data_IF_910818726189
#
_entry.id   IF_910818726189
#
_cell.length_a   1.000
_cell.length_b   1.000
_cell.length_c   1.000
_cell.angle_alpha   90.00
_cell.angle_beta   90.00
_cell.angle_gamma   90.00
#
_symmetry.space_group_name_H-M   'P 1'
#
loop_
_entity.id
_entity.type
_entity.pdbx_description
1 polymer ?
#
# COMPACT_ATOMS: atom_id res chain seq x y z
N UNK A 1 25.18 11.61 -25.65
CA UNK A 1 26.38 12.39 -25.68
C UNK A 1 26.42 12.43 -27.24
N UNK A 2 26.84 11.53 -28.29
CA UNK A 2 27.01 11.64 -29.56
C UNK A 2 26.04 11.93 -30.31
N UNK A 3 24.48 11.62 -29.54
CA UNK A 3 23.42 12.41 -30.24
C UNK A 3 23.48 13.51 -30.51
N UNK A 4 23.81 14.29 -29.45
CA UNK A 4 23.16 15.56 -28.99
C UNK A 4 24.59 16.20 -29.79
N UNK A 5 25.56 15.97 -29.55
CA UNK A 5 26.83 16.50 -30.46
C UNK A 5 26.10 16.35 -31.80
N UNK A 6 25.96 15.63 -32.58
CA UNK A 6 26.00 15.33 -33.76
C UNK A 6 24.63 16.46 -34.56
N UNK A 7 23.40 16.36 -33.32
CA UNK A 7 22.19 17.71 -33.48
C UNK A 7 22.57 18.72 -33.75
N UNK A 8 24.20 19.13 -32.92
CA UNK A 8 24.40 20.39 -32.39
C UNK A 8 24.46 21.07 -33.63
N UNK A 9 25.98 20.08 -34.45
CA UNK A 9 26.61 19.92 -35.61
C UNK A 9 25.80 20.30 -36.61
N UNK A 10 24.45 19.66 -37.21
CA UNK A 10 23.24 19.73 -38.19
C UNK A 10 22.86 21.12 -37.73
N UNK A 11 22.21 21.57 -36.31
CA UNK A 11 21.97 22.72 -36.22
C UNK A 11 22.37 24.20 -36.55
N UNK A 12 23.66 23.79 -36.15
CA UNK A 12 24.53 24.99 -36.42
C UNK A 12 25.30 24.91 -38.12
N UNK A 13 25.38 23.99 -38.86
CA UNK A 13 24.87 24.03 -40.24
C UNK A 13 24.25 24.08 -40.59
N UNK A 14 22.68 24.08 -40.44
CA UNK A 14 21.74 25.03 -41.20
C UNK A 14 21.72 26.30 -41.18
N UNK A 15 22.08 26.51 -40.01
CA UNK A 15 21.99 27.71 -39.40
C UNK A 15 23.55 28.86 -40.33
N UNK A 16 24.46 28.25 -40.70
CA UNK A 16 25.13 28.81 -41.51
C UNK A 16 24.80 28.59 -43.29
N UNK A 17 24.06 28.11 -43.14
CA UNK A 17 23.72 27.86 -44.86
C UNK A 17 22.57 29.15 -45.20
N UNK A 18 21.59 29.32 -43.85
CA UNK A 18 20.93 30.11 -44.19
C UNK A 18 21.18 31.59 -43.77
N UNK A 19 22.22 31.66 -43.33
CA UNK A 19 23.18 33.04 -43.57
C UNK A 19 24.04 33.16 -44.66
N UNK A 20 24.15 32.52 -46.03
CA UNK A 20 24.67 32.41 -47.08
C UNK A 20 24.17 32.78 -48.10
N UNK A 21 22.83 32.32 -48.12
CA UNK A 21 21.45 33.04 -48.65
C UNK A 21 21.05 31.80 -49.80
N UNK A 22 21.55 30.36 -49.65
CA UNK A 22 21.72 29.75 -50.79
C UNK A 22 20.51 28.82 -50.04
N UNK A 23 19.31 29.14 -50.10
CA UNK A 23 17.96 28.64 -49.58
C UNK A 23 17.41 27.43 -50.51
N UNK A 24 17.51 27.08 -51.56
CA UNK A 24 17.82 25.68 -52.24
C UNK A 24 18.61 24.21 -51.66
N UNK A 25 19.75 24.96 -51.07
CA UNK A 25 21.01 23.76 -50.55
C UNK A 25 20.18 23.81 -48.84
N UNK A 26 19.61 25.04 -48.42
CA UNK A 26 19.26 24.72 -47.09
C UNK A 26 17.92 24.11 -46.97
N UNK A 27 16.99 24.07 -47.75
CA UNK A 27 15.71 23.49 -47.98
C UNK A 27 16.04 21.88 -48.05
N UNK A 28 17.14 21.43 -49.32
CA UNK A 28 17.56 20.40 -49.27
C UNK A 28 18.71 19.62 -48.25
N UNK A 29 19.69 20.00 -47.19
CA UNK A 29 19.68 20.20 -46.42
C UNK A 29 19.00 19.91 -44.96
N UNK A 30 18.20 20.40 -44.92
CA UNK A 30 17.31 20.49 -43.63
C UNK A 30 16.35 19.42 -44.11
N UNK A 31 15.45 18.97 -45.35
CA UNK A 31 15.23 17.15 -45.33
C UNK A 31 16.15 16.59 -45.22
N UNK A 32 17.28 16.16 -45.35
CA UNK A 32 18.21 15.53 -45.10
C UNK A 32 18.43 15.15 -43.26
N UNK A 33 18.77 16.01 -43.28
CA UNK A 33 18.77 16.34 -41.64
C UNK A 33 17.51 16.06 -40.87
N UNK A 34 16.32 15.76 -41.09
CA UNK A 34 15.08 15.60 -40.84
C UNK A 34 14.82 14.31 -40.75
N UNK A 35 15.36 13.79 -42.31
CA UNK A 35 15.04 12.54 -42.24
C UNK A 35 16.35 11.48 -41.55
N UNK A 36 17.20 11.68 -41.55
CA UNK A 36 18.33 11.03 -40.41
C UNK A 36 18.12 11.25 -38.89
N UNK A 37 17.39 12.44 -38.67
CA UNK A 37 17.04 12.19 -36.74
C UNK A 37 15.84 11.69 -36.63
N UNK A 38 14.97 10.88 -38.01
CA UNK A 38 14.14 10.06 -37.90
C UNK A 38 14.87 8.71 -37.51
N UNK A 39 15.41 8.40 -38.30
CA UNK A 39 16.23 7.04 -38.58
C UNK A 39 16.76 6.86 -36.71
N UNK A 40 17.62 8.23 -36.22
CA UNK A 40 18.30 8.39 -35.39
C UNK A 40 17.48 8.36 -34.19
N UNK A 41 16.16 8.08 -34.31
CA UNK A 41 15.15 8.69 -33.16
C UNK A 41 15.05 7.05 -32.89
N UNK A 42 14.45 6.31 -34.00
CA UNK A 42 14.23 4.84 -33.37
C UNK A 42 15.47 4.21 -32.79
N UNK A 43 16.62 4.40 -33.28
CA UNK A 43 18.13 3.81 -32.44
C UNK A 43 18.55 4.42 -31.08
N UNK A 44 18.53 5.76 -30.93
CA UNK A 44 17.66 6.32 -29.47
C UNK A 44 17.03 5.80 -28.82
N UNK A 45 15.59 5.45 -29.04
CA UNK A 45 14.62 4.85 -28.54
C UNK A 45 14.89 3.54 -28.06
N UNK A 46 15.57 2.36 -28.60
CA UNK A 46 16.38 1.40 -28.25
C UNK A 46 17.03 1.40 -27.18
N UNK A 47 18.11 2.49 -27.48
CA UNK A 47 19.11 2.60 -26.48
C UNK A 47 18.77 3.48 -25.06
N UNK A 48 17.63 4.14 -25.36
CA UNK A 48 17.45 4.75 -24.04
C UNK A 48 16.39 3.58 -23.11
N UNK A 49 15.91 2.77 -24.30
CA UNK A 49 15.07 1.62 -23.44
C UNK A 49 15.84 0.64 -22.42
N UNK A 50 17.00 0.06 -23.30
CA UNK A 50 17.86 -0.55 -22.74
C UNK A 50 18.16 -0.36 -21.54
N UNK A 51 19.37 1.01 -21.42
CA UNK A 51 19.44 1.92 -20.83
C UNK A 51 18.50 1.23 -19.49
N UNK A 52 17.25 1.91 -19.35
CA UNK A 52 16.44 2.27 -18.76
C UNK A 52 15.95 0.79 -17.93
N UNK A 53 16.41 -0.38 -18.80
CA UNK A 53 15.93 -1.97 -18.42
C UNK A 53 17.64 -2.10 -17.80
N UNK A 54 18.65 -1.96 -18.06
CA UNK A 54 19.63 -2.45 -17.54
C UNK A 54 19.40 -1.92 -15.87
N UNK A 55 18.37 -0.30 -15.63
CA UNK A 55 19.24 -0.14 -14.46
C UNK A 55 18.42 -0.40 -13.69
N UNK A 56 16.73 -0.99 -14.17
CA UNK A 56 15.95 -1.97 -13.14
C UNK A 56 16.68 -3.27 -13.05
N UNK A 57 17.81 -3.90 -13.28
CA UNK A 57 17.97 -4.89 -13.19
C UNK A 57 19.31 -5.03 -12.03
N UNK A 58 19.76 -3.63 -12.34
CA UNK A 58 20.28 -3.71 -10.64
C UNK A 58 19.59 -3.67 -9.24
N UNK A 59 18.29 -3.77 -10.00
CA UNK A 59 18.15 -3.49 -8.34
C UNK A 59 17.97 -4.82 -7.53
N UNK A 60 18.78 -5.23 -6.31
CA UNK A 60 18.58 -6.36 -5.89
C UNK A 60 18.66 -5.93 -4.30
N UNK A 61 18.15 -6.96 -3.76
CA UNK A 61 17.79 -6.29 -2.21
C UNK A 61 19.44 -6.73 -1.85
N UNK A 62 19.31 -5.86 -0.52
CA UNK A 62 20.97 -6.13 0.37
C UNK A 62 21.23 -7.69 0.99
N UNK A 63 21.89 -7.69 1.00
CA UNK A 63 22.02 -8.60 1.72
C UNK A 63 21.73 -9.03 2.79
N UNK A 64 21.84 -7.92 3.77
CA UNK A 64 21.66 -7.94 5.57
C UNK A 64 19.90 -7.92 5.27
N UNK A 65 18.98 -9.26 5.91
CA UNK A 65 17.70 -8.94 6.26
C UNK A 65 17.02 -8.25 6.71
N UNK A 66 17.69 -7.79 7.67
CA UNK A 66 16.63 -6.24 8.86
C UNK A 66 16.73 -5.05 8.02
N UNK A 67 17.80 -4.81 6.82
CA UNK A 67 17.72 -3.79 6.26
C UNK A 67 16.55 -4.14 5.06
N UNK A 68 16.35 -5.47 4.39
CA UNK A 68 15.50 -5.75 3.40
C UNK A 68 14.14 -5.78 4.02
N UNK A 69 13.40 -6.04 4.86
CA UNK A 69 12.25 -5.68 5.83
C UNK A 69 11.59 -4.52 5.68
N UNK A 70 12.47 -3.40 6.08
CA UNK A 70 12.53 -1.89 5.91
C UNK A 70 11.91 -1.67 4.49
N UNK A 71 11.86 -1.97 3.11
CA UNK A 71 11.80 -1.89 1.89
C UNK A 71 12.53 -0.37 1.48
N UNK A 72 12.98 0.39 2.68
CA UNK A 72 13.45 1.82 1.90
C UNK A 72 14.91 1.89 1.23
N UNK A 73 15.23 0.36 1.64
CA UNK A 73 16.63 0.20 0.33
C UNK A 73 16.21 0.06 -1.25
N UNK A 74 14.62 -0.17 -1.12
CA UNK A 74 14.10 0.14 -2.85
C UNK A 74 14.05 1.79 -3.05
N UNK A 75 14.28 2.72 -2.37
CA UNK A 75 13.93 4.30 -2.84
C UNK A 75 15.08 4.65 -3.32
N UNK A 76 16.33 4.81 -3.11
CA UNK A 76 17.56 5.05 -3.83
C UNK A 76 17.35 4.35 -5.47
N UNK A 77 17.16 3.84 -5.31
CA UNK A 77 16.77 2.55 -7.11
C UNK A 77 15.94 3.35 -8.19
N UNK A 78 14.44 3.65 -7.51
CA UNK A 78 13.69 4.34 -8.12
C UNK A 78 13.95 5.99 -7.71
N UNK A 79 14.53 6.38 -7.23
CA UNK A 79 15.04 7.99 -7.73
C UNK A 79 16.34 8.07 -8.53
N UNK A 80 17.01 6.94 -8.76
CA UNK A 80 18.04 6.86 -10.19
C UNK A 80 17.37 6.65 -11.05
N UNK A 81 16.40 5.43 -11.22
CA UNK A 81 15.50 5.87 -12.51
C UNK A 81 14.72 7.17 -12.76
N UNK A 82 14.24 7.40 -11.63
CA UNK A 82 13.90 8.80 -12.26
C UNK A 82 14.67 9.92 -12.17
N UNK A 83 15.63 10.22 -12.03
CA UNK A 83 17.12 11.09 -12.61
C UNK A 83 17.26 10.76 -13.71
N UNK A 84 17.55 9.50 -14.30
CA UNK A 84 17.86 8.96 -15.36
C UNK A 84 16.78 9.29 -16.74
N UNK A 85 15.73 9.03 -16.15
CA UNK A 85 14.59 9.26 -17.39
C UNK A 85 13.96 10.72 -17.46
N UNK A 86 14.26 11.39 -16.57
CA UNK A 86 14.88 13.23 -16.54
C UNK A 86 15.61 13.45 -17.72
N UNK A 87 16.79 12.89 -17.11
CA UNK A 87 18.20 13.41 -17.82
C UNK A 87 17.96 12.68 -19.52
N UNK A 88 16.73 11.80 -19.86
CA UNK A 88 16.88 11.27 -21.18
C UNK A 88 15.29 12.10 -21.46
N UNK A 89 14.71 12.37 -21.03
CA UNK A 89 13.52 13.64 -21.68
C UNK A 89 14.12 14.94 -21.91
N UNK A 90 15.28 15.32 -21.38
CA UNK A 90 15.88 16.60 -21.52
C UNK A 90 16.36 16.53 -22.88
N UNK A 91 17.41 15.55 -22.83
CA UNK A 91 18.23 15.13 -24.50
C UNK A 91 17.98 14.91 -25.05
N UNK A 92 16.65 14.62 -25.16
CA UNK A 92 15.71 13.85 -26.37
C UNK A 92 15.33 15.25 -26.88
N UNK A 93 14.65 16.28 -26.35
CA UNK A 93 13.91 17.36 -26.50
C UNK A 93 14.70 18.31 -27.51
N UNK A 94 16.23 18.09 -26.70
CA UNK A 94 17.31 18.95 -27.57
C UNK A 94 17.72 18.25 -28.48
N UNK A 95 17.07 16.94 -28.64
CA UNK A 95 18.08 16.26 -30.00
C UNK A 95 17.36 16.35 -31.01
N UNK A 96 15.83 16.36 -30.73
CA UNK A 96 14.64 16.13 -31.54
C UNK A 96 13.83 16.73 -31.54
N UNK A 97 13.50 17.91 -31.17
CA UNK A 97 12.63 19.24 -30.47
C UNK A 97 11.17 18.52 -29.86
N UNK A 98 10.07 19.04 -30.92
CA UNK A 98 8.94 18.31 -30.48
C UNK A 98 8.57 16.94 -30.47
N UNK A 99 9.23 16.12 -31.98
CA UNK A 99 8.71 14.82 -32.14
C UNK A 99 9.78 14.21 -31.07
N UNK A 100 10.24 14.53 -29.99
CA UNK A 100 11.19 13.83 -29.05
C UNK A 100 10.31 12.68 -28.10
N UNK A 101 8.59 13.44 -27.98
CA UNK A 101 7.82 12.95 -27.59
C UNK A 101 7.18 11.17 -27.89
N UNK A 102 6.63 11.41 -29.53
CA UNK A 102 6.81 10.28 -30.27
C UNK A 102 7.61 9.36 -30.21
N UNK A 103 9.15 9.74 -29.98
CA UNK A 103 10.39 8.91 -29.53
C UNK A 103 10.63 8.40 -28.34
N UNK A 104 10.40 8.59 -27.36
CA UNK A 104 10.67 7.85 -25.95
C UNK A 104 9.77 8.00 -25.22
N UNK A 105 8.30 8.73 -25.17
CA UNK A 105 7.39 8.26 -24.34
C UNK A 105 6.79 6.76 -24.32
N UNK A 106 6.75 6.13 -25.68
CA UNK A 106 6.52 4.72 -25.53
C UNK A 106 7.46 4.09 -24.93
N UNK A 107 8.69 4.46 -24.84
CA UNK A 107 9.94 3.63 -23.97
C UNK A 107 9.65 3.74 -22.50
N UNK A 108 9.77 4.86 -22.13
CA UNK A 108 9.31 5.37 -20.63
C UNK A 108 7.89 4.35 -20.45
N UNK A 109 6.71 4.25 -20.76
CA UNK A 109 5.81 3.66 -20.56
C UNK A 109 6.13 2.10 -20.21
N UNK A 110 6.79 1.80 -21.58
CA UNK A 110 7.29 0.64 -21.12
C UNK A 110 8.15 -0.06 -19.86
N UNK A 111 9.14 1.05 -19.61
CA UNK A 111 10.47 1.03 -18.37
C UNK A 111 9.32 1.07 -17.42
N UNK A 112 8.20 1.69 -16.86
CA UNK A 112 7.37 2.44 -15.82
C UNK A 112 6.47 0.99 -15.61
N UNK A 113 5.84 0.07 -17.01
CA UNK A 113 5.35 -1.51 -17.19
C UNK A 113 6.62 -2.36 -16.50
N UNK A 114 7.72 -2.38 -17.18
CA UNK A 114 8.35 -3.41 -16.13
C UNK A 114 9.03 -3.29 -14.80
N UNK A 115 8.70 -2.00 -14.37
CA UNK A 115 9.43 -1.74 -13.14
C UNK A 115 8.42 -2.03 -12.18
N UNK A 116 7.27 -1.84 -12.34
CA UNK A 116 5.71 -2.41 -11.45
C UNK A 116 6.08 -4.11 -11.72
N UNK A 117 5.93 -4.49 -12.92
CA UNK A 117 6.27 -6.34 -13.19
C UNK A 117 6.98 -6.55 -11.98
N UNK A 118 8.55 -5.73 -12.28
CA UNK A 118 9.44 -6.30 -11.32
C UNK A 118 9.42 -6.83 -10.04
N UNK A 119 8.76 -5.46 -9.64
CA UNK A 119 8.13 -5.17 -8.10
C UNK A 119 7.54 -6.42 -7.54
N UNK A 120 6.47 -7.16 -8.60
CA UNK A 120 5.66 -7.98 -8.14
C UNK A 120 6.18 -9.19 -8.68
N UNK A 121 6.83 -9.65 -9.29
CA UNK A 121 7.36 -10.83 -9.78
C UNK A 121 8.30 -11.12 -8.85
N UNK A 122 9.22 -10.50 -8.42
CA UNK A 122 10.13 -10.59 -7.34
C UNK A 122 9.83 -10.54 -5.70
N UNK A 123 8.52 -10.00 -5.62
CA UNK A 123 7.60 -9.77 -4.41
C UNK A 123 8.77 -9.11 -3.23
N UNK A 124 9.48 -7.60 -3.92
CA UNK A 124 10.49 -6.96 -3.41
C UNK A 124 9.31 -6.52 -2.28
N UNK A 125 8.47 -6.18 -2.28
CA UNK A 125 6.94 -5.72 -1.07
C UNK A 125 6.90 -6.72 -0.11
N UNK A 126 7.50 -7.99 -0.16
CA UNK A 126 6.99 -8.78 0.72
C UNK A 126 4.78 -9.15 0.51
N UNK A 127 4.54 -8.89 -0.39
CA UNK A 127 3.33 -9.06 -0.27
C UNK A 127 2.76 -10.67 -0.22
N UNK A 128 3.45 -11.30 -1.16
CA UNK A 128 2.81 -13.02 -1.26
C UNK A 128 2.92 -13.17 0.05
N UNK A 129 4.68 -12.89 0.70
CA UNK A 129 4.63 -13.29 2.43
C UNK A 129 3.99 -12.95 3.03
N UNK A 130 3.06 -11.64 3.09
CA UNK A 130 1.83 -11.20 4.12
C UNK A 130 1.10 -12.04 3.82
N UNK A 131 0.39 -12.56 2.73
CA UNK A 131 -0.71 -13.57 1.97
C UNK A 131 -0.82 -14.67 2.59
N UNK A 132 0.76 -15.54 3.07
CA UNK A 132 0.97 -16.79 3.97
C UNK A 132 0.98 -16.56 5.16
N UNK A 133 0.26 -15.37 5.86
CA UNK A 133 0.36 -15.28 7.18
C UNK A 133 1.57 -15.57 7.88
N UNK A 134 2.94 -15.36 7.42
CA UNK A 134 4.38 -15.17 7.83
C UNK A 134 4.66 -14.17 9.06
N UNK A 135 3.88 -14.19 10.19
CA UNK A 135 4.10 -13.83 11.34
C UNK A 135 5.43 -13.36 12.40
N UNK A 136 6.17 -12.83 12.31
CA UNK A 136 7.55 -12.41 13.03
C UNK A 136 6.93 -12.33 14.77
N UNK A 137 6.70 -13.44 15.33
CA UNK A 137 6.09 -13.68 16.97
C UNK A 137 7.11 -12.26 17.72
N UNK A 138 7.75 -12.10 17.06
CA UNK A 138 9.08 -11.01 18.12
C UNK A 138 9.13 -9.92 18.02
N UNK A 139 8.58 -9.47 17.13
CA UNK A 139 8.35 -8.00 16.76
C UNK A 139 7.05 -7.21 17.59
N UNK A 140 7.18 -6.40 18.10
CA UNK A 140 6.02 -5.80 18.33
C UNK A 140 4.60 -4.98 17.50
N UNK A 141 3.47 -4.56 17.22
CA UNK A 141 2.52 -4.46 16.77
C UNK A 141 2.77 -2.95 15.97
N UNK A 142 3.72 -2.14 16.66
CA UNK A 142 3.98 -1.12 15.83
C UNK A 142 4.91 -0.94 15.05
N UNK A 143 5.85 -2.07 15.64
CA UNK A 143 7.07 -2.38 14.53
C UNK A 143 6.77 -3.23 13.32
N UNK A 144 5.58 -3.68 13.14
CA UNK A 144 5.03 -4.86 12.50
C UNK A 144 4.18 -3.72 11.10
N UNK A 145 3.39 -3.13 11.95
CA UNK A 145 2.95 -1.72 11.40
C UNK A 145 4.00 -1.05 10.58
N UNK A 146 4.77 -0.25 11.10
CA UNK A 146 6.07 0.41 10.57
C UNK A 146 6.51 -0.30 9.27
N UNK A 147 6.87 -1.51 9.27
CA UNK A 147 7.32 -2.91 8.38
C UNK A 147 6.56 -2.12 7.29
N UNK A 148 5.11 -2.89 7.57
CA UNK A 148 4.18 -3.21 6.48
C UNK A 148 3.71 -1.75 5.59
N UNK A 149 3.65 -0.39 6.28
CA UNK A 149 3.37 0.59 5.81
C UNK A 149 4.86 1.12 5.10
N UNK A 150 5.90 1.09 5.63
CA UNK A 150 7.15 1.51 4.51
C UNK A 150 6.85 0.89 3.63
N UNK A 151 6.40 -0.49 2.86
CA UNK A 151 5.81 -1.19 1.81
C UNK A 151 4.93 0.15 1.03
N UNK A 152 4.40 0.68 1.81
CA UNK A 152 3.18 1.90 1.14
C UNK A 152 4.12 2.97 0.59
N UNK A 153 4.83 3.35 1.69
CA UNK A 153 5.63 4.40 0.80
C UNK A 153 6.57 4.28 -0.32
N UNK A 154 6.93 3.10 -0.37
CA UNK A 154 7.56 2.25 -1.99
C UNK A 154 6.68 2.85 -2.86
N UNK A 155 5.52 2.41 -2.85
CA UNK A 155 4.60 2.48 -4.10
C UNK A 155 4.08 3.67 -3.93
N UNK A 156 4.06 4.58 -3.01
CA UNK A 156 3.86 6.52 -2.98
C UNK A 156 5.07 6.94 -3.63
N UNK A 157 6.48 6.41 -3.84
CA UNK A 157 7.19 6.94 -4.44
C UNK A 157 7.44 6.72 -5.82
N UNK A 158 6.63 5.56 -6.44
CA UNK A 158 6.50 5.44 -7.74
C UNK A 158 5.36 6.23 -7.93
N UNK A 159 4.76 6.20 -7.15
CA UNK A 159 3.36 7.36 -7.63
C UNK A 159 4.10 8.64 -8.12
N UNK A 160 4.98 9.48 -7.08
CA UNK A 160 5.32 10.37 -7.11
C UNK A 160 6.50 10.78 -8.07
N UNK A 161 7.38 9.76 -8.56
CA UNK A 161 8.49 9.52 -9.40
C UNK A 161 7.67 9.44 -11.37
N UNK A 162 5.90 9.18 -11.29
CA UNK A 162 5.38 9.12 -12.23
C UNK A 162 4.88 10.37 -12.58
N UNK A 163 4.40 10.75 -11.83
CA UNK A 163 3.76 12.02 -11.60
C UNK A 163 5.05 13.51 -11.98
N UNK A 164 6.52 13.14 -11.07
CA UNK A 164 7.68 13.90 -11.66
C UNK A 164 7.51 14.21 -13.17
N UNK A 165 7.72 13.11 -13.69
CA UNK A 165 8.44 12.57 -15.15
C UNK A 165 6.93 13.01 -16.45
N UNK A 166 5.72 12.93 -15.95
CA UNK A 166 5.00 13.65 -16.46
C UNK A 166 4.86 15.41 -16.44
N UNK A 167 5.06 15.96 -15.26
CA UNK A 167 5.12 17.41 -15.10
C UNK A 167 6.46 17.73 -15.79
N UNK A 168 7.57 16.79 -15.79
CA UNK A 168 9.20 17.15 -16.73
C UNK A 168 8.13 16.98 -18.51
N UNK A 169 7.61 16.16 -18.53
CA UNK A 169 7.00 16.20 -20.23
C UNK A 169 6.08 17.55 -20.36
N UNK A 170 5.33 17.80 -19.69
CA UNK A 170 4.40 19.09 -19.74
C UNK A 170 5.00 20.39 -19.95
N UNK A 171 6.38 20.23 -19.22
CA UNK A 171 7.04 21.69 -18.83
C UNK A 171 8.04 21.62 -20.12
N UNK A 172 8.92 20.29 -20.76
CA UNK A 172 9.49 20.08 -21.93
C UNK A 172 8.66 20.59 -23.37
N UNK A 173 7.04 20.69 -23.12
CA UNK A 173 6.42 20.82 -24.57
C UNK A 173 5.91 21.99 -24.43
N UNK A 174 5.82 22.94 -23.22
CA UNK A 174 5.38 24.56 -23.06
C UNK A 174 5.09 25.56 -24.37
N UNK A 175 4.34 25.78 -24.94
CA UNK A 175 4.66 26.28 -25.99
C UNK A 175 4.04 25.79 -27.13
N UNK A 176 3.57 24.34 -27.30
CA UNK A 176 2.57 23.66 -28.29
C UNK A 176 1.56 22.99 -27.84
N UNK A 177 0.02 23.80 -28.13
CA UNK A 177 -0.62 23.63 -28.07
C UNK A 177 -1.71 22.29 -28.19
N UNK A 178 -1.43 21.91 -29.32
CA UNK A 178 -1.56 20.58 -30.14
C UNK A 178 -0.96 19.12 -29.14
N UNK A 179 0.74 19.21 -28.70
CA UNK A 179 0.69 18.28 -27.77
C UNK A 179 0.39 18.65 -26.38
N UNK A 180 0.65 19.81 -25.77
CA UNK A 180 0.13 19.98 -24.12
C UNK A 180 -1.37 19.48 -24.01
N UNK A 181 -2.42 19.17 -24.74
CA UNK A 181 -3.62 19.06 -24.56
C UNK A 181 -3.80 17.38 -24.58
N UNK A 182 -2.72 16.73 -25.87
CA UNK A 182 -3.10 14.75 -25.73
C UNK A 182 -2.18 14.36 -24.51
N UNK A 183 -0.77 15.34 -24.01
CA UNK A 183 -0.64 14.66 -23.09
C UNK A 183 -1.06 14.73 -21.16
N UNK A 184 -2.20 16.16 -21.26
CA UNK A 184 -2.62 16.22 -19.79
C UNK A 184 -3.56 15.35 -20.10
N UNK A 185 -4.42 14.84 -20.83
CA UNK A 185 -5.86 14.07 -21.03
C UNK A 185 -5.82 12.64 -21.06
N UNK A 186 -4.59 12.53 -21.51
CA UNK A 186 -4.33 10.82 -21.69
C UNK A 186 -3.05 10.28 -21.37
N UNK A 187 -2.16 10.95 -21.68
CA UNK A 187 -0.71 9.90 -21.23
C UNK A 187 -0.68 9.84 -19.77
N UNK A 188 -0.64 11.26 -19.07
CA UNK A 188 -0.18 11.39 -17.61
C UNK A 188 -1.50 10.53 -16.90
N UNK A 189 -2.98 10.59 -16.96
CA UNK A 189 -3.53 9.26 -16.47
C UNK A 189 -3.50 7.90 -16.69
N UNK A 190 -3.30 7.18 -17.75
CA UNK A 190 -2.83 6.51 -18.58
C UNK A 190 -1.65 5.25 -17.48
N UNK A 191 -0.70 6.25 -17.32
CA UNK A 191 0.56 5.80 -16.76
C UNK A 191 0.24 5.92 -15.40
N UNK A 192 -0.48 6.84 -14.77
CA UNK A 192 -1.00 6.72 -13.64
C UNK A 192 -1.92 5.72 -12.74
N UNK A 193 -2.42 5.38 -13.92
CA UNK A 193 -3.66 3.68 -14.07
C UNK A 193 -3.09 2.81 -14.38
N UNK A 194 -1.62 2.52 -14.82
CA UNK A 194 -1.45 1.31 -14.82
C UNK A 194 -0.56 1.13 -13.39
N UNK A 195 -0.21 2.28 -12.59
CA UNK A 195 -0.15 1.60 -10.86
C UNK A 195 -1.18 1.05 -10.06
N UNK A 196 -2.50 1.42 -10.53
CA UNK A 196 -3.47 1.94 -9.74
C UNK A 196 -3.57 0.17 -8.81
N UNK A 197 -4.06 -0.98 -10.25
CA UNK A 197 -4.13 -2.23 -9.21
C UNK A 197 -2.78 -2.45 -8.75
N UNK A 198 -1.92 -2.10 -9.37
CA UNK A 198 -0.74 -2.74 -8.12
C UNK A 198 -0.87 -2.03 -6.49
N UNK A 199 -0.80 -0.87 -6.80
CA UNK A 199 -1.18 -0.11 -5.69
C UNK A 199 -2.23 -0.48 -4.51
N UNK A 200 -3.49 -0.64 -5.09
CA UNK A 200 -4.47 -1.25 -4.20
C UNK A 200 -4.31 -2.43 -3.85
N UNK A 201 -3.78 -3.42 -4.70
CA UNK A 201 -3.21 -4.76 -4.21
C UNK A 201 -2.29 -4.55 -2.71
N UNK A 202 -0.99 -3.85 -3.19
CA UNK A 202 -0.08 -3.47 -2.27
C UNK A 202 -0.56 -3.12 -0.78
N UNK A 203 -1.83 -1.90 -0.76
CA UNK A 203 -2.05 -1.11 0.29
C UNK A 203 -3.20 -2.42 1.04
N UNK A 204 -3.93 -2.72 0.04
CA UNK A 204 -5.00 -3.80 1.14
C UNK A 204 -4.36 -5.07 1.60
N UNK A 205 -3.61 -5.71 1.13
CA UNK A 205 -2.87 -6.39 1.41
C UNK A 205 -2.09 -6.27 3.05
N UNK A 206 -1.13 -4.99 2.92
CA UNK A 206 -0.78 -4.35 3.85
C UNK A 206 -1.08 -4.21 4.97
N UNK A 207 -2.27 -3.63 4.81
CA UNK A 207 -3.41 -3.08 6.19
C UNK A 207 -4.03 -4.99 6.99
N UNK A 208 -4.57 -5.70 5.76
CA UNK A 208 -4.55 -6.84 6.13
C UNK A 208 -3.66 -7.40 6.41
N UNK A 209 -2.23 -7.70 6.31
CA UNK A 209 -1.28 -8.32 7.38
C UNK A 209 -1.03 -7.85 8.53
N UNK A 210 -1.64 -6.31 8.77
CA UNK A 210 -1.48 -5.68 10.35
C UNK A 210 -2.49 -6.63 10.91
N UNK A 211 -3.54 -6.31 10.42
CA UNK A 211 -4.65 -7.17 10.93
C UNK A 211 -4.82 -8.68 11.54
N UNK A 212 -4.06 -8.97 10.53
CA UNK A 212 -3.73 -10.69 10.61
C UNK A 212 -2.31 -10.64 11.87
N UNK A 213 -1.34 -9.55 12.14
CA UNK A 213 -0.65 -9.56 13.32
C UNK A 213 -1.52 -9.79 14.61
N UNK A 214 -2.30 -8.81 14.38
CA UNK A 214 -3.04 -8.65 16.06
C UNK A 214 -4.27 -10.07 15.87
N UNK A 215 -4.94 -10.58 15.52
CA UNK A 215 -5.73 -11.97 15.32
C UNK A 215 -4.34 -12.73 15.69
N UNK A 216 -3.63 -12.99 15.25
CA UNK A 216 -2.55 -13.98 15.86
C UNK A 216 -1.93 -14.05 16.93
N UNK A 217 -2.10 -12.71 17.86
CA UNK A 217 -1.46 -12.94 18.91
C UNK A 217 -2.70 -13.05 20.06
N UNK A 218 -3.72 -12.40 19.49
CA UNK A 218 -4.89 -12.53 20.16
C UNK A 218 -5.38 -14.26 20.58
N UNK A 219 -5.41 -14.97 19.04
CA UNK A 219 -5.35 -16.08 18.94
C UNK A 219 -4.57 -17.30 20.00
N UNK A 220 -3.53 -16.95 20.15
CA UNK A 220 -2.38 -17.40 20.77
C UNK A 220 -2.58 -16.95 22.82
N UNK A 221 -3.00 -15.70 22.71
CA UNK A 221 -3.35 -15.33 23.91
C UNK A 221 -4.49 -15.69 24.74
N UNK A 222 -5.88 -15.93 23.45
CA UNK A 222 -7.18 -16.84 23.43
C UNK A 222 -6.53 -18.07 24.15
N UNK A 223 -5.87 -19.44 23.59
CA UNK A 223 -5.76 -20.38 23.53
C UNK A 223 -4.80 -20.94 24.63
N UNK A 224 -3.56 -19.79 25.21
CA UNK A 224 -3.00 -19.84 26.32
C UNK A 224 -4.06 -19.96 27.66
N UNK A 225 -5.05 -18.43 27.15
CA UNK A 225 -5.99 -18.66 28.80
C UNK A 225 -7.08 -19.58 28.60
N UNK A 226 -7.64 -20.08 27.54
CA UNK A 226 -8.03 -21.79 27.60
C UNK A 226 -7.01 -23.06 28.30
N UNK A 227 -5.80 -23.20 27.65
CA UNK A 227 -4.73 -23.80 28.59
C UNK A 227 -4.91 -24.00 30.04
N UNK A 228 -4.76 -22.48 30.42
CA UNK A 228 -4.75 -22.13 31.67
C UNK A 228 -6.13 -22.73 32.81
N UNK A 229 -7.47 -22.70 32.20
CA UNK A 229 -8.23 -23.63 32.26
C UNK A 229 -8.51 -24.67 32.18
N UNK A 230 -7.80 -25.30 30.99
CA UNK A 230 -7.87 -26.83 31.13
C UNK A 230 -6.90 -27.65 31.92
N UNK A 231 -6.10 -27.22 32.15
CA UNK A 231 -4.92 -27.49 33.03
C UNK A 231 -5.33 -27.30 34.70
N UNK A 232 -5.97 -26.21 35.29
CA UNK A 232 -6.68 -26.26 36.61
C UNK A 232 -7.71 -27.96 36.50
N UNK A 233 -8.46 -27.72 35.63
CA UNK A 233 -9.21 -29.17 35.89
C UNK A 233 -8.62 -30.13 35.59
N UNK A 234 -7.82 -30.82 35.35
CA UNK A 234 -7.18 -31.81 35.51
C UNK A 234 -6.46 -31.76 36.45
N UNK A 235 -5.58 -30.58 37.39
CA UNK A 235 -4.92 -31.05 37.99
C UNK A 235 -6.21 -31.40 39.83
N UNK A 236 -7.39 -30.83 39.67
CA UNK A 236 -8.02 -31.10 40.69
C UNK A 236 -8.88 -32.08 40.92
N UNK A 237 -9.01 -32.79 39.55
CA UNK A 237 -9.59 -34.64 39.27
C UNK A 237 -8.46 -35.39 39.59
N UNK A 238 -7.06 -35.33 39.73
CA UNK A 238 -6.29 -36.11 40.18
C UNK A 238 -5.67 -36.39 41.77
N UNK A 239 -6.43 -35.74 42.53
CA UNK A 239 -6.38 -35.71 43.93
C UNK A 239 -7.35 -36.64 44.85
N UNK A 240 -7.36 -37.90 44.80
CA UNK A 240 -8.33 -39.05 45.76
C UNK A 240 -8.10 -38.74 47.30
N UNK A 241 -8.78 -37.36 47.29
CA UNK A 241 -9.44 -37.41 48.70
C UNK A 241 -10.02 -36.61 48.98
N UNK A 242 -11.29 -36.75 49.74
CA UNK A 242 -12.35 -35.85 49.68
C UNK A 242 -12.53 -34.92 50.63
N UNK A 243 -12.03 -33.49 49.87
CA UNK A 243 -12.15 -32.25 50.56
C UNK A 243 -13.39 -31.78 50.70
N UNK A 244 -14.10 -31.55 51.70
CA UNK A 244 -15.27 -30.81 52.39
C UNK A 244 -14.52 -29.45 52.18
N UNK A 245 -16.02 -29.13 51.34
CA UNK A 245 -16.52 -27.55 50.75
C UNK A 245 -15.22 -26.83 50.12
N UNK A 246 -14.99 -26.65 49.15
CA UNK A 246 -14.60 -25.12 48.26
C UNK A 246 -14.58 -25.91 46.89
N UNK A 247 -15.93 -25.77 46.22
CA UNK A 247 -15.95 -25.67 44.57
C UNK A 247 -15.77 -24.26 44.43
N UNK A 248 -14.49 -24.34 43.77
CA UNK A 248 -13.70 -23.00 43.57
C UNK A 248 -14.24 -23.19 42.11
N UNK A 249 -15.24 -22.88 41.40
CA UNK A 249 -15.46 -22.71 40.17
C UNK A 249 -14.59 -21.99 39.54
N UNK A 250 -14.63 -21.79 37.80
CA UNK A 250 -13.42 -21.00 37.47
C UNK A 250 -13.86 -19.64 37.43
N UNK A 251 -12.60 -19.21 37.92
CA UNK A 251 -12.87 -17.48 38.25
C UNK A 251 -12.86 -16.74 36.76
N UNK A 252 -13.86 -17.24 36.20
CA UNK A 252 -14.27 -15.67 35.38
C UNK A 252 -14.12 -14.53 36.03
N UNK A 253 -13.66 -13.81 35.54
CA UNK A 253 -13.71 -12.04 35.35
C UNK A 253 -14.85 -11.48 35.18
N UNK A 254 -15.62 -10.35 35.36
CA UNK A 254 -16.33 -9.64 35.06
C UNK A 254 -15.86 -8.34 35.02
N UNK A 255 -14.16 -8.29 34.42
CA UNK A 255 -13.89 -7.33 33.59
C UNK A 255 -13.53 -7.59 32.49
N UNK A 256 -13.10 -7.19 31.53
CA UNK A 256 -12.77 -7.82 29.84
C UNK A 256 -11.12 -8.46 30.57
N UNK A 257 -11.18 -9.44 29.48
CA UNK A 257 -9.85 -10.25 29.60
C UNK A 257 -9.16 -9.35 29.18
N UNK A 258 -7.67 -10.45 29.53
CA UNK A 258 -6.38 -9.69 29.45
C UNK A 258 -6.02 -9.82 28.09
N UNK A 259 -6.76 -11.10 26.84
CA UNK A 259 -6.34 -10.48 25.34
C UNK A 259 -7.27 -9.71 24.97
N UNK A 260 -8.44 -9.16 25.60
CA UNK A 260 -8.96 -8.45 25.14
C UNK A 260 -8.53 -6.56 25.36
N UNK A 261 -8.03 -6.37 26.78
CA UNK A 261 -6.89 -5.22 27.26
C UNK A 261 -6.17 -4.82 26.25
N UNK A 262 -4.89 -6.27 25.69
CA UNK A 262 -4.17 -6.49 25.03
C UNK A 262 -4.38 -6.33 23.51
N UNK A 263 -5.46 -5.83 23.26
CA UNK A 263 -6.07 -6.08 21.75
C UNK A 263 -6.52 -4.23 21.45
N UNK A 264 -6.82 -3.89 22.98
CA UNK A 264 -7.09 -2.47 22.75
C UNK A 264 -5.95 -1.47 22.81
N UNK A 265 -4.89 -2.32 23.39
CA UNK A 265 -3.55 -1.07 23.19
C UNK A 265 -3.11 -1.79 22.05
N UNK A 266 -3.11 -2.98 21.31
CA UNK A 266 -2.94 -2.97 19.88
C UNK A 266 -2.91 -2.04 18.62
N UNK A 267 -4.69 -1.98 19.00
CA UNK A 267 -5.39 -0.79 18.15
C UNK A 267 -4.87 0.54 18.70
N UNK A 268 -4.62 0.74 19.60
CA UNK A 268 -4.34 2.14 19.88
C UNK A 268 -2.26 2.49 19.33
N UNK A 269 -1.80 1.09 19.16
CA UNK A 269 -0.67 1.29 18.84
C UNK A 269 -1.10 1.43 16.91
N UNK A 270 -1.68 0.60 16.52
CA UNK A 270 -1.81 0.95 14.87
C UNK A 270 -2.43 2.38 14.97
N UNK A 271 -3.50 2.95 15.65
CA UNK A 271 -3.88 4.66 15.25
C UNK A 271 -2.47 5.27 15.32
N UNK A 272 -1.61 5.18 15.98
CA UNK A 272 -0.46 6.16 16.56
C UNK A 272 0.57 6.09 15.32
N UNK A 273 0.32 4.82 14.94
CA UNK A 273 1.42 4.52 13.61
C UNK A 273 0.86 5.22 12.15
N UNK A 274 -0.24 4.69 12.09
CA UNK A 274 -1.49 5.95 10.78
C UNK A 274 -0.95 7.03 11.22
N UNK A 275 -1.10 7.35 12.21
CA UNK A 275 -1.27 8.99 12.15
C UNK A 275 -0.05 9.52 11.55
N UNK A 276 1.17 8.72 12.60
CA UNK A 276 2.76 9.03 11.93
C UNK A 276 2.86 9.34 10.24
N UNK A 277 2.57 7.92 9.91
CA UNK A 277 2.96 7.41 8.78
C UNK A 277 1.70 8.60 7.37
N UNK A 278 0.65 9.34 7.85
CA UNK A 278 -0.45 10.08 7.34
C UNK A 278 0.81 11.54 6.89
N UNK A 279 1.25 11.83 8.21
CA UNK A 279 2.34 13.22 7.47
C UNK A 279 3.29 13.12 6.82
N UNK A 280 3.97 11.65 6.27
CA UNK A 280 4.76 11.36 4.87
C UNK A 280 3.78 11.08 3.55
N UNK A 281 3.98 12.27 2.82
CA UNK A 281 3.80 12.42 1.59
C UNK A 281 3.41 11.71 0.67
N UNK A 282 4.43 10.18 0.61
CA UNK A 282 4.17 9.50 0.02
C UNK A 282 3.06 7.98 -0.14
N UNK A 283 3.32 8.15 1.59
CA UNK A 283 2.42 7.39 2.47
C UNK A 283 0.80 7.67 2.00
N UNK A 284 0.95 9.19 2.07
CA UNK A 284 -0.71 9.63 1.90
C UNK A 284 -1.20 9.22 0.61
N UNK A 285 -0.41 9.62 -0.53
CA UNK A 285 -0.12 9.49 -2.05
C UNK A 285 -0.93 8.00 -2.36
N UNK A 286 -0.22 7.28 -1.55
CA UNK A 286 -0.47 5.63 -1.98
C UNK A 286 -2.25 5.44 -1.86
N UNK A 287 -2.13 5.86 -0.33
CA UNK A 287 -3.24 5.41 0.63
C UNK A 287 -4.27 6.57 -0.33
N UNK A 288 -4.58 7.10 -0.62
CA UNK A 288 -5.51 8.05 -1.57
C UNK A 288 -5.61 7.90 -2.70
N UNK A 289 -4.83 6.96 -3.65
CA UNK A 289 -5.05 6.07 -4.91
C UNK A 289 -6.19 5.06 -4.42
N UNK A 290 -5.20 4.25 -3.56
CA UNK A 290 -6.02 3.21 -3.26
C UNK A 290 -7.76 3.12 -2.43
N UNK A 291 -8.12 4.27 -1.61
CA UNK A 291 -9.16 4.52 -1.19
C UNK A 291 -10.15 4.89 -2.84
N UNK A 292 -9.68 5.64 -3.68
CA UNK A 292 -10.55 6.52 -4.66
C UNK A 292 -10.21 4.99 -6.01
N UNK A 293 -9.55 4.35 -6.04
CA UNK A 293 -9.98 3.04 -6.80
C UNK A 293 -10.93 2.07 -6.03
N UNK A 294 -10.88 1.53 -4.67
CA UNK A 294 -11.93 1.06 -4.18
C UNK A 294 -12.91 1.42 -3.93
N UNK A 295 -13.20 2.68 -3.94
CA UNK A 295 -14.94 3.80 -4.32
C UNK A 295 -15.12 3.39 -5.42
N UNK A 296 -13.94 3.57 -6.57
CA UNK A 296 -14.79 3.13 -8.24
C UNK A 296 -15.75 1.64 -8.20
N UNK A 297 -14.84 0.46 -7.38
CA UNK A 297 -14.93 -0.93 -7.57
C UNK A 297 -16.50 -1.30 -6.40
N UNK A 298 -16.35 -0.26 -5.34
CA UNK A 298 -17.45 -0.65 -4.59
C UNK A 298 -18.72 0.25 -4.89
N UNK A 299 -20.08 -0.15 -5.92
CA UNK A 299 -20.77 0.74 -5.86
C UNK A 299 -21.84 0.59 -4.91
N UNK A 300 -21.50 -0.02 -3.44
CA UNK A 300 -23.14 0.14 -2.58
C UNK A 300 -22.35 0.32 -1.18
N UNK A 301 -21.00 1.49 -1.15
CA UNK A 301 -20.40 2.20 0.12
C UNK A 301 -20.92 3.48 -0.25
N UNK A 302 -22.09 3.88 -0.02
CA UNK A 302 -22.19 5.47 -0.31
C UNK A 302 -21.44 6.50 0.80
N UNK A 303 -19.97 6.03 0.80
CA UNK A 303 -18.98 7.18 2.04
C UNK A 303 -19.26 8.16 0.96
N UNK A 304 -20.33 9.30 1.58
CA UNK A 304 -20.49 10.42 0.97
C UNK A 304 -18.83 10.91 0.52
N UNK A 305 -19.53 11.50 -1.17
CA UNK A 305 -18.57 12.20 -1.42
C UNK A 305 -18.23 13.66 -1.12
N UNK A 306 -17.70 13.95 0.40
CA UNK A 306 -16.77 15.22 0.45
C UNK A 306 -15.96 15.13 -0.33
N UNK A 307 -15.45 16.20 -0.98
CA UNK A 307 -14.18 16.68 -1.86
C UNK A 307 -13.09 15.23 -0.83
N UNK A 308 -11.78 15.42 -1.95
CA UNK A 308 -10.67 14.74 -1.14
C UNK A 308 -10.19 15.66 -0.47
N UNK A 309 -10.64 16.32 0.06
CA UNK A 309 -9.85 17.60 1.08
C UNK A 309 -10.74 16.84 2.33
N UNK A 310 -11.49 16.03 2.65
CA UNK A 310 -12.30 15.42 3.83
C UNK A 310 -12.39 13.91 3.88
N UNK A 311 -11.22 13.25 3.32
CA UNK A 311 -11.18 12.01 3.39
C UNK A 311 -10.21 11.75 4.78
N UNK A 312 -11.19 11.15 5.89
CA UNK A 312 -10.39 10.62 6.76
C UNK A 312 -9.69 9.01 6.07
N UNK A 313 -8.47 9.78 6.02
CA UNK A 313 -7.64 8.28 5.24
C UNK A 313 -7.00 7.25 6.29
N UNK A 314 -7.35 7.99 7.54
CA UNK A 314 -6.77 6.93 8.73
C UNK A 314 -7.84 6.74 9.49
N UNK A 315 -8.69 7.07 9.62
CA UNK A 315 -10.54 6.53 9.94
C UNK A 315 -10.52 5.07 8.26
N UNK A 316 -10.47 5.47 7.23
CA UNK A 316 -10.14 4.11 6.41
C UNK A 316 -9.22 3.35 6.76
N UNK A 317 -7.87 3.33 7.12
CA UNK A 317 -6.85 2.45 7.06
C UNK A 317 -7.53 1.68 8.41
N UNK A 318 -7.55 2.77 9.33
CA UNK A 318 -8.10 1.66 10.64
C UNK A 318 -9.58 1.00 10.66
N UNK A 319 -10.85 1.42 9.93
CA UNK A 319 -11.56 0.79 9.94
C UNK A 319 -11.17 -0.85 9.21
N UNK A 320 -10.01 -0.75 8.11
CA UNK A 320 -10.30 -2.15 7.53
C UNK A 320 -9.57 -2.97 8.14
N UNK A 321 -8.45 -2.49 9.08
CA UNK A 321 -8.17 -3.04 10.25
C UNK A 321 -8.81 -3.59 10.95
N UNK A 322 -9.66 -2.96 11.64
CA UNK A 322 -10.37 -2.87 12.91
C UNK A 322 -11.51 -4.28 12.06
N UNK A 323 -12.62 -4.14 11.32
CA UNK A 323 -13.23 -4.61 10.19
C UNK A 323 -12.84 -6.15 10.24
N UNK A 324 -11.23 -6.81 10.05
CA UNK A 324 -10.46 -7.70 9.43
C UNK A 324 -10.61 -8.76 11.45
N UNK A 325 -10.71 -8.09 12.26
CA UNK A 325 -10.27 -8.30 13.44
C UNK A 325 -11.22 -8.70 14.54
N UNK A 326 -12.39 -7.65 13.86
CA UNK A 326 -13.68 -7.84 14.85
C UNK A 326 -14.01 -9.06 13.98
N UNK A 327 -14.29 -9.10 12.42
CA UNK A 327 -14.84 -10.51 12.15
C UNK A 327 -14.25 -11.99 12.61
N UNK A 328 -13.09 -11.45 12.97
CA UNK A 328 -12.16 -12.65 13.44
C UNK A 328 -13.06 -13.05 14.95
N UNK A 329 -12.84 -12.25 15.22
CA UNK A 329 -13.47 -12.72 16.51
C UNK A 329 -14.66 -12.90 16.95
N UNK A 330 -15.66 -12.24 16.23
CA UNK A 330 -16.73 -13.01 16.17
C UNK A 330 -17.03 -14.24 15.56
N UNK A 331 -16.23 -14.36 14.77
CA UNK A 331 -16.42 -16.06 13.98
C UNK A 331 -15.94 -17.09 15.42
N UNK A 332 -14.86 -16.79 16.46
CA UNK A 332 -14.47 -17.51 16.91
C UNK A 332 -15.42 -17.58 18.45
N UNK A 333 -15.97 -16.44 18.52
CA UNK A 333 -17.44 -16.53 20.02
C UNK A 333 -18.42 -16.79 19.39
N UNK A 334 -18.99 -16.72 18.48
CA UNK A 334 -20.32 -17.09 18.03
C UNK A 334 -20.93 -18.05 18.32
N UNK A 335 -20.28 -19.11 18.49
CA UNK A 335 -20.80 -20.62 18.50
C UNK A 335 -21.01 -20.78 20.84
N UNK A 336 -20.49 -19.45 21.08
CA UNK A 336 -20.60 -19.45 22.91
C UNK A 336 -22.01 -18.99 23.51
N UNK A 337 -22.74 -18.19 22.62
CA UNK A 337 -24.30 -18.21 22.37
C UNK A 337 -24.87 -19.82 22.78
N UNK A 338 -24.77 -20.68 22.49
CA UNK A 338 -25.09 -22.44 22.29
C UNK A 338 -25.01 -22.88 22.98
N UNK A 339 -23.33 -22.49 24.11
CA UNK A 339 -22.87 -22.98 25.13
C UNK A 339 -23.67 -23.47 26.46
N UNK A 340 -23.90 -25.02 27.00
CA UNK A 340 -24.50 -24.46 28.14
C UNK A 340 -24.02 -23.84 29.54
N UNK A 341 -22.66 -23.37 29.44
CA UNK A 341 -21.58 -22.36 30.01
C UNK A 341 -22.15 -21.11 30.42
N UNK A 342 -23.11 -20.87 31.51
CA UNK A 342 -23.67 -19.23 31.75
C UNK A 342 -22.17 -18.50 31.87
N UNK A 343 -20.90 -18.64 32.72
CA UNK A 343 -20.26 -17.91 33.09
C UNK A 343 -19.13 -17.78 32.02
N UNK A 344 -19.25 -18.35 31.52
CA UNK A 344 -18.65 -18.24 29.55
C UNK A 344 -19.44 -17.37 28.80
N UNK A 345 -20.28 -17.44 29.18
CA UNK A 345 -21.37 -16.51 28.07
C UNK A 345 -21.29 -15.11 28.87
N UNK A 346 -21.53 -15.22 30.10
CA UNK A 346 -21.23 -13.82 30.52
C UNK A 346 -19.66 -13.20 30.10
N UNK A 347 -18.67 -13.74 30.42
CA UNK A 347 -17.37 -13.32 29.63
C UNK A 347 -17.61 -12.62 28.60
N UNK A 348 -17.41 -13.48 27.74
CA UNK A 348 -17.83 -13.09 26.33
C UNK A 348 -18.91 -11.85 26.39
N UNK A 349 -19.43 -11.89 26.84
CA UNK A 349 -20.93 -10.53 27.08
C UNK A 349 -20.12 -9.01 27.07
N UNK A 350 -19.08 -9.57 28.43
CA UNK A 350 -18.05 -8.37 29.00
C UNK A 350 -17.03 -7.98 27.76
N UNK A 351 -16.35 -9.33 26.93
CA UNK A 351 -14.95 -8.77 26.40
C UNK A 351 -16.02 -8.21 24.80
N UNK A 352 -17.08 -8.48 24.51
CA UNK A 352 -17.98 -8.20 23.23
C UNK A 352 -18.06 -6.86 23.62
N UNK A 353 -18.42 -6.27 24.78
CA UNK A 353 -18.91 -4.70 25.30
C UNK A 353 -17.40 -3.79 25.51
N UNK A 354 -16.52 -4.69 25.93
CA UNK A 354 -15.23 -3.85 25.70
C UNK A 354 -14.81 -3.81 24.54
N UNK A 355 -14.89 -4.42 23.31
CA UNK A 355 -14.49 -4.52 21.85
C UNK A 355 -15.47 -3.12 21.10
N UNK A 356 -16.96 -3.37 21.70
CA UNK A 356 -17.73 -1.88 21.28
C UNK A 356 -17.29 -0.80 21.56
N UNK A 357 -16.93 -0.93 23.05
CA UNK A 357 -16.20 0.65 23.40
C UNK A 357 -14.58 0.62 22.96
N UNK A 358 -13.86 0.03 22.52
CA UNK A 358 -12.75 -0.32 21.69
C UNK A 358 -13.09 0.92 20.05
N UNK A 359 -14.09 0.20 19.10
CA UNK A 359 -14.52 0.40 18.11
C UNK A 359 -14.68 1.42 18.34
N UNK A 360 -15.97 2.20 19.05
CA UNK A 360 -16.41 3.89 19.52
C UNK A 360 -15.47 4.80 19.56
N UNK A 361 -14.43 4.28 20.43
CA UNK A 361 -13.26 5.14 20.74
C UNK A 361 -12.27 5.11 19.72
N UNK A 362 -12.01 4.29 18.64
CA UNK A 362 -11.57 4.86 17.24
C UNK A 362 -12.30 5.52 16.25
N UNK A 363 -13.49 6.17 16.64
CA UNK A 363 -14.04 6.76 15.83
C UNK A 363 -15.32 5.84 14.85
N UNK A 364 -14.85 4.89 14.96
CA UNK A 364 -15.85 3.77 14.42
C UNK A 364 -17.15 3.28 14.26
N UNK A 365 -18.06 2.86 13.82
CA UNK A 365 -19.27 2.48 13.98
C UNK A 365 -18.84 0.74 14.43
N UNK A 366 -19.58 0.12 15.18
CA UNK A 366 -19.61 -1.45 15.45
C UNK A 366 -20.29 -2.32 14.79
N UNK A 367 -19.83 -3.44 14.13
CA UNK A 367 -20.27 -4.57 13.02
C UNK A 367 -21.63 -5.01 13.76
N UNK A 368 -22.86 -4.81 12.86
CA UNK A 368 -24.08 -5.55 12.97
C UNK A 368 -23.67 -7.09 13.42
N UNK A 369 -23.22 -7.80 13.10
CA UNK A 369 -22.74 -9.03 13.79
C UNK A 369 -22.31 -8.64 15.24
N UNK A 370 -21.13 -7.85 15.69
CA UNK A 370 -20.81 -7.62 17.20
C UNK A 370 -22.05 -7.11 18.00
N UNK A 371 -23.03 -6.23 17.44
CA UNK A 371 -23.90 -5.84 18.26
C UNK A 371 -25.48 -6.83 18.61
N UNK A 372 -25.41 -7.61 17.61
CA UNK A 372 -25.83 -8.91 17.81
C UNK A 372 -25.81 -9.57 18.35
N UNK A 373 -24.43 -10.06 18.40
CA UNK A 373 -24.11 -11.15 19.29
C UNK A 373 -24.17 -10.46 20.52
N UNK A 374 -23.42 -9.47 21.23
CA UNK A 374 -24.00 -8.44 22.50
C UNK A 374 -25.36 -8.60 22.59
N UNK A 375 -26.59 -8.11 22.24
CA UNK A 375 -27.72 -8.07 22.39
C UNK A 375 -28.26 -9.63 22.92
N UNK A 376 -27.77 -10.57 22.03
CA UNK A 376 -28.14 -11.57 22.10
C UNK A 376 -27.66 -12.79 23.57
N UNK A 377 -26.32 -12.29 24.00
CA UNK A 377 -26.03 -12.32 25.16
C UNK A 377 -26.79 -11.74 26.53
N UNK A 378 -26.72 -10.68 26.01
CA UNK A 378 -27.46 -9.93 27.21
C UNK A 378 -28.91 -10.27 27.65
N UNK A 379 -29.94 -10.88 26.45
CA UNK A 379 -30.82 -11.16 26.75
C UNK A 379 -30.79 -12.73 27.71
N UNK A 380 -29.99 -13.49 26.92
CA UNK A 380 -29.71 -15.09 28.12
C UNK A 380 -29.57 -14.61 29.40
N UNK A 381 -28.61 -13.36 29.26
CA UNK A 381 -28.03 -13.39 30.85
C UNK A 381 -29.13 -12.70 31.75
N UNK A 382 -29.96 -12.31 31.63
CA UNK A 382 -31.05 -11.29 32.11
C UNK A 382 -32.05 -12.55 32.14
N UNK A 383 -32.70 -13.38 31.38
CA UNK A 383 -33.73 -14.58 31.74
C UNK A 383 -32.81 -15.42 32.64
N UNK A 384 -31.78 -15.76 32.60
CA UNK A 384 -31.50 -16.35 33.77
C UNK A 384 -31.17 -15.82 34.95
N UNK A 385 -31.33 -14.29 35.23
CA UNK A 385 -31.73 -13.64 36.86
C UNK A 385 -32.76 -13.60 37.34
N UNK A 386 -34.02 -14.29 36.23
CA UNK A 386 -35.41 -14.23 36.69
C UNK A 386 -35.34 -15.60 36.71
#
# INVERSE_FOLDING_TARGET
MAYLQISKKFTSFTEFLSTRGDNAICECLTKFICSLKEILGETYQKESKNFLLIEISKITPPENSASRHRHKWLIPYIEDIQRIILQIIHESFVIFGNKFYDILVPSIDFVITELITVFNQKDYLEVKKDINQEICGNKGIGEIAEEKFNSVIVVGYIYNMVETICDALKQTLSGNAINEKILNEKHTRDLLQKLSSFNTYVVSNKITAVGNAIIHRMSKEVSDYLKEKENKINISQKLSTPLQNTTSLPNYSYSPQDYMTNLGQRFLQVVNTVTVFLANKNFKLATEYAYTEQLKTNKNKEFKKSSVEGVYLDLWIINNITENVVQYWVLNFQDVCDTNDFNMMKQVYIDAKFLIDVVVDLNLEPSTDLLEMCSTLNTIIDQEKQ
#
